data_IF_068615557402
#
_entry.id   IF_068615557402
#
_cell.length_a   1.000
_cell.length_b   1.000
_cell.length_c   1.000
_cell.angle_alpha   90.00
_cell.angle_beta   90.00
_cell.angle_gamma   90.00
#
_symmetry.space_group_name_H-M   'P 1'
#
loop_
_entity.id
_entity.type
_entity.pdbx_description
1 polymer ?
#
# COMPACT_ATOMS: atom_id res chain seq x y z
N UNK A 1 74.68 -24.45 -18.26
CA UNK A 1 73.59 -24.23 -16.82
C UNK A 1 72.25 -24.45 -17.33
N UNK A 2 71.37 -24.87 -17.46
CA UNK A 2 70.25 -25.16 -17.93
C UNK A 2 69.24 -24.01 -17.26
N UNK A 3 67.92 -23.83 -17.91
CA UNK A 3 66.98 -23.15 -16.97
C UNK A 3 65.58 -24.24 -16.82
N UNK A 4 65.10 -24.46 -15.60
CA UNK A 4 64.27 -25.39 -14.91
C UNK A 4 62.69 -24.55 -15.04
N UNK A 5 61.91 -25.17 -15.89
CA UNK A 5 60.75 -24.99 -16.21
C UNK A 5 59.60 -24.79 -15.28
N UNK A 6 58.85 -23.90 -14.85
CA UNK A 6 57.80 -24.00 -13.75
C UNK A 6 56.63 -25.13 -14.24
N UNK A 7 56.09 -25.80 -13.30
CA UNK A 7 55.04 -26.19 -12.68
C UNK A 7 53.69 -26.08 -13.49
N UNK A 8 52.72 -26.49 -14.00
CA UNK A 8 51.28 -26.11 -14.20
C UNK A 8 50.69 -26.19 -13.02
N UNK A 9 50.49 -25.51 -12.33
CA UNK A 9 49.17 -25.17 -11.14
C UNK A 9 47.71 -25.20 -12.16
N UNK A 10 47.33 -26.27 -11.48
CA UNK A 10 45.55 -26.49 -11.65
C UNK A 10 44.81 -25.06 -10.94
N UNK A 11 44.19 -24.52 -11.65
CA UNK A 11 43.26 -23.67 -11.54
C UNK A 11 42.16 -24.57 -10.77
N UNK A 12 41.64 -24.08 -9.56
CA UNK A 12 39.77 -24.23 -8.46
C UNK A 12 38.92 -23.71 -9.88
N UNK A 13 37.73 -24.74 -10.12
CA UNK A 13 36.82 -24.14 -11.02
C UNK A 13 36.00 -23.90 -9.80
N UNK A 14 35.90 -22.95 -8.86
CA UNK A 14 35.13 -22.44 -8.04
C UNK A 14 33.49 -21.78 -8.94
N UNK A 15 32.72 -22.59 -8.61
CA UNK A 15 31.30 -22.36 -9.13
C UNK A 15 30.81 -21.56 -8.09
N UNK A 16 30.45 -19.98 -8.21
CA UNK A 16 30.34 -19.08 -6.92
C UNK A 16 28.47 -19.60 -7.44
N UNK A 17 27.87 -20.51 -7.04
CA UNK A 17 26.25 -20.60 -6.67
C UNK A 17 26.52 -18.98 -5.64
N UNK A 18 25.67 -18.11 -5.91
CA UNK A 18 24.67 -17.40 -5.48
C UNK A 18 24.05 -18.19 -4.61
N UNK A 19 24.68 -17.72 -2.89
CA UNK A 19 23.24 -18.62 -2.32
C UNK A 19 22.08 -17.53 -2.59
N UNK A 20 20.71 -17.97 -2.68
CA UNK A 20 19.67 -17.11 -2.92
C UNK A 20 18.67 -17.02 -1.67
N UNK A 21 19.36 -16.92 -0.10
CA UNK A 21 18.51 -17.00 0.80
C UNK A 21 18.96 -15.62 1.65
N UNK A 22 18.47 -14.54 1.25
CA UNK A 22 18.88 -13.45 1.92
C UNK A 22 17.93 -12.20 1.63
N UNK A 23 16.75 -13.15 1.40
CA UNK A 23 15.37 -11.89 1.39
C UNK A 23 14.51 -12.60 3.01
N UNK A 24 14.74 -11.66 3.53
CA UNK A 24 13.39 -11.85 4.85
C UNK A 24 12.27 -11.91 4.40
N UNK A 25 11.82 -12.53 3.32
CA UNK A 25 10.20 -12.23 2.77
C UNK A 25 10.05 -13.82 3.07
N UNK A 26 8.48 -14.41 3.61
CA UNK A 26 8.38 -15.97 3.24
C UNK A 26 7.98 -15.96 1.62
N UNK A 27 8.44 -17.10 1.41
CA UNK A 27 8.50 -17.60 -0.02
C UNK A 27 7.34 -17.60 -0.85
N UNK A 28 5.90 -17.78 0.23
CA UNK A 28 4.62 -17.27 -0.38
C UNK A 28 4.41 -16.30 -0.70
N UNK A 29 5.12 -14.95 0.27
CA UNK A 29 4.48 -13.57 -0.11
C UNK A 29 5.53 -13.23 -1.47
N UNK A 30 6.76 -13.74 -1.34
CA UNK A 30 7.42 -13.50 -2.75
C UNK A 30 6.63 -13.75 -3.94
N UNK A 31 6.12 -15.18 -4.19
CA UNK A 31 5.76 -15.86 -4.73
C UNK A 31 4.09 -14.54 -5.51
N UNK A 32 3.96 -14.10 -4.17
CA UNK A 32 2.29 -13.34 -4.84
C UNK A 32 3.22 -12.23 -5.38
N UNK A 33 3.61 -11.70 -4.33
CA UNK A 33 4.66 -10.30 -5.29
C UNK A 33 4.86 -10.59 -6.89
N UNK A 34 5.64 -11.79 -7.31
CA UNK A 34 5.97 -11.95 -8.00
C UNK A 34 5.04 -11.87 -9.67
N UNK A 35 3.69 -12.54 -9.42
CA UNK A 35 2.59 -12.61 -9.67
C UNK A 35 1.93 -11.14 -10.05
N UNK A 36 2.45 -10.20 -10.12
CA UNK A 36 2.01 -8.84 -9.95
C UNK A 36 2.29 -8.23 -10.91
N UNK A 37 3.95 -8.36 -11.54
CA UNK A 37 4.21 -8.14 -12.74
C UNK A 37 4.51 -6.45 -12.69
N UNK A 38 4.29 -5.54 -13.36
CA UNK A 38 5.09 -4.26 -13.73
C UNK A 38 3.61 -3.50 -12.63
N UNK A 39 4.37 -2.94 -11.59
CA UNK A 39 2.90 -2.00 -10.47
C UNK A 39 3.02 -0.48 -11.24
N UNK A 40 1.51 -0.16 -11.29
CA UNK A 40 1.11 1.52 -11.00
C UNK A 40 0.43 1.60 -9.35
N UNK A 41 0.82 1.84 -8.58
CA UNK A 41 0.74 2.61 -7.28
C UNK A 41 -0.11 3.95 -7.33
N UNK A 42 -1.54 3.84 -7.37
CA UNK A 42 -1.85 5.00 -7.64
C UNK A 42 -3.09 5.91 -6.04
N UNK A 43 -2.89 7.10 -5.53
CA UNK A 43 -2.60 7.30 -3.99
C UNK A 43 -3.39 8.36 -4.08
N UNK A 44 -3.67 9.18 -3.15
CA UNK A 44 -4.25 10.94 -2.93
C UNK A 44 -3.02 11.46 -2.33
N UNK A 45 -2.33 11.15 -1.25
CA UNK A 45 -1.29 11.97 -0.83
C UNK A 45 -0.16 10.96 -0.41
N UNK A 46 0.93 12.00 -0.70
CA UNK A 46 2.25 10.89 0.30
C UNK A 46 2.14 10.69 1.72
N UNK A 47 2.45 9.49 1.84
CA UNK A 47 2.62 8.29 2.87
C UNK A 47 1.92 7.21 2.55
N UNK A 48 0.46 7.57 1.93
CA UNK A 48 -0.31 6.52 1.33
C UNK A 48 0.11 4.87 1.24
N UNK A 49 0.57 5.17 -0.07
CA UNK A 49 1.52 4.28 -0.79
C UNK A 49 2.34 3.58 -0.04
N UNK A 50 3.23 3.92 0.79
CA UNK A 50 4.01 3.62 2.14
C UNK A 50 3.44 2.59 3.05
N UNK A 51 2.62 3.35 3.78
CA UNK A 51 1.45 2.65 4.74
C UNK A 51 0.75 1.60 3.96
N UNK A 52 0.11 1.62 2.53
CA UNK A 52 -0.49 0.29 2.51
C UNK A 52 0.17 -1.01 1.35
N UNK A 53 1.20 -0.20 0.73
CA UNK A 53 1.68 -0.71 -0.26
C UNK A 53 3.44 -0.90 -0.01
N UNK A 54 4.19 -0.26 1.23
CA UNK A 54 5.47 0.00 0.97
C UNK A 54 6.50 -1.40 1.01
N UNK A 55 6.01 -2.66 1.91
CA UNK A 55 6.47 -4.13 1.54
C UNK A 55 6.18 -4.26 0.08
N UNK A 56 5.11 -4.29 -0.38
CA UNK A 56 4.54 -4.79 -1.72
C UNK A 56 5.67 -4.48 -2.67
N UNK A 57 5.49 -2.92 -2.73
CA UNK A 57 6.84 -2.05 -3.58
C UNK A 57 8.12 -2.23 -3.87
N UNK A 58 8.48 -2.54 -1.97
CA UNK A 58 10.21 -2.97 -1.91
C UNK A 58 10.29 -4.19 -2.92
N UNK A 59 9.47 -5.50 -2.44
CA UNK A 59 9.42 -6.33 -2.52
C UNK A 59 9.32 -6.65 -4.03
N UNK A 60 8.55 -6.33 -4.75
CA UNK A 60 8.79 -6.14 -6.34
C UNK A 60 9.86 -5.03 -7.01
N UNK A 61 10.43 -4.47 -6.11
CA UNK A 61 12.06 -3.97 -6.74
C UNK A 61 12.80 -4.44 -6.56
N UNK A 62 13.27 -5.54 -5.53
CA UNK A 62 13.94 -6.68 -4.72
C UNK A 62 13.81 -7.72 -6.05
N UNK A 63 12.47 -8.32 -6.58
CA UNK A 63 12.39 -9.48 -7.68
C UNK A 63 12.95 -8.38 -9.21
N UNK A 64 13.49 -7.30 -9.32
CA UNK A 64 13.51 -6.79 -10.70
C UNK A 64 12.11 -6.16 -11.40
N UNK A 65 10.98 -6.19 -10.64
CA UNK A 65 10.05 -5.59 -11.12
C UNK A 65 10.11 -4.36 -11.47
N UNK A 66 9.38 -3.61 -12.32
CA UNK A 66 9.16 -1.85 -12.44
C UNK A 66 7.90 -1.82 -11.42
N UNK A 67 8.01 -0.70 -10.93
CA UNK A 67 7.15 -0.13 -9.78
C UNK A 67 6.95 1.38 -9.82
N UNK A 68 5.71 1.94 -10.19
CA UNK A 68 5.70 3.46 -10.50
C UNK A 68 4.79 3.95 -9.30
N UNK A 69 5.10 4.81 -8.80
CA UNK A 69 4.57 5.33 -7.64
C UNK A 69 3.26 6.59 -8.26
N UNK A 70 2.34 6.68 -7.13
CA UNK A 70 1.54 8.24 -8.25
C UNK A 70 0.43 8.58 -7.07
N UNK A 71 1.20 10.06 -6.94
CA UNK A 71 -0.21 10.92 -6.10
C UNK A 71 -0.41 11.74 -6.77
N UNK A 72 -1.26 11.72 -6.00
CA UNK A 72 -2.83 12.69 -6.44
C UNK A 72 -2.03 14.40 -6.11
N UNK A 73 -2.09 14.67 -4.72
CA UNK A 73 -1.79 15.53 -4.60
C UNK A 73 0.25 15.95 -3.65
N UNK A 74 0.12 17.05 -3.13
CA UNK A 74 1.45 16.83 -1.92
C UNK A 74 0.83 16.70 -0.98
N UNK A 75 -0.02 16.86 -0.48
CA UNK A 75 -0.38 16.39 0.70
C UNK A 75 -0.33 18.01 1.66
N UNK A 76 -0.39 18.83 1.45
CA UNK A 76 -0.02 20.43 1.78
C UNK A 76 -1.02 20.97 2.71
N UNK A 77 -1.96 20.33 2.54
CA UNK A 77 -3.36 20.62 4.57
C UNK A 77 -3.11 19.69 5.32
N UNK A 78 -2.13 18.59 5.38
CA UNK A 78 -1.88 17.47 6.12
C UNK A 78 -1.39 17.82 7.79
N UNK A 79 -1.64 18.97 8.05
CA UNK A 79 -1.12 19.85 9.81
C UNK A 79 -2.25 20.02 10.33
N UNK A 80 -2.04 20.20 11.86
CA UNK A 80 -2.44 20.16 12.72
C UNK A 80 -2.02 22.11 12.91
N UNK A 81 -0.99 22.56 12.65
CA UNK A 81 -0.13 23.60 12.82
C UNK A 81 0.16 24.90 11.36
N UNK A 82 -1.23 25.05 10.98
CA UNK A 82 -0.95 25.76 9.78
C UNK A 82 -0.09 26.77 9.43
N UNK A 83 0.14 27.50 10.71
CA UNK A 83 1.14 28.50 10.96
C UNK A 83 2.44 28.40 11.00
N UNK A 84 2.62 27.42 11.46
CA UNK A 84 4.23 26.51 11.12
C UNK A 84 4.46 25.97 10.09
N UNK A 85 3.09 25.57 9.66
CA UNK A 85 3.34 24.44 8.52
C UNK A 85 2.58 25.09 7.27
N UNK A 86 2.87 26.90 6.62
CA UNK A 86 1.99 26.99 5.34
C UNK A 86 1.92 25.98 4.28
N UNK A 87 0.44 25.89 3.65
CA UNK A 87 0.36 24.75 2.44
C UNK A 87 1.78 24.88 1.63
N UNK A 88 2.32 25.99 1.19
CA UNK A 88 3.12 26.21 0.38
C UNK A 88 4.51 25.85 0.90
N UNK A 89 4.77 25.52 2.33
CA UNK A 89 6.00 25.02 3.12
C UNK A 89 5.85 23.39 2.93
N UNK A 90 4.59 23.22 3.54
CA UNK A 90 4.64 21.93 3.82
C UNK A 90 4.52 21.35 2.45
N UNK A 91 3.80 21.14 1.00
CA UNK A 91 3.77 20.53 0.37
C UNK A 91 5.31 20.40 -0.63
N UNK A 92 6.11 21.40 -0.14
CA UNK A 92 7.53 21.16 -0.47
C UNK A 92 8.30 20.00 0.22
N UNK A 93 7.97 20.05 1.76
CA UNK A 93 8.98 19.27 2.37
C UNK A 93 8.31 17.69 1.73
N UNK A 94 7.06 17.19 2.18
CA UNK A 94 6.25 16.00 1.71
C UNK A 94 6.69 15.32 0.33
N UNK A 95 6.92 16.71 -0.50
CA UNK A 95 7.68 15.74 -1.66
C UNK A 95 8.78 15.51 -1.50
N UNK A 96 10.19 15.82 -0.59
CA UNK A 96 11.53 15.03 -0.36
C UNK A 96 11.57 14.08 0.51
N UNK A 97 10.38 14.26 1.67
CA UNK A 97 10.31 13.16 2.35
C UNK A 97 9.58 11.87 1.60
N UNK A 98 8.64 12.42 0.85
CA UNK A 98 7.90 10.81 -0.22
C UNK A 98 8.91 10.31 -1.14
N UNK A 99 10.29 11.13 -1.40
CA UNK A 99 11.42 10.96 -2.63
C UNK A 99 12.32 10.29 -1.99
N UNK A 100 12.43 10.59 -0.06
CA UNK A 100 13.06 9.84 0.20
C UNK A 100 12.71 8.41 0.63
N UNK A 101 11.42 8.17 1.20
CA UNK A 101 10.80 6.91 1.11
C UNK A 101 10.87 6.26 0.02
N UNK A 102 10.69 6.74 -1.25
CA UNK A 102 10.49 6.05 -2.36
C UNK A 102 11.84 5.60 -2.61
N UNK A 103 13.29 6.05 -2.06
CA UNK A 103 14.49 5.94 -2.72
C UNK A 103 15.30 4.82 -1.15
N UNK A 104 14.31 4.33 -0.32
CA UNK A 104 14.07 3.72 0.75
C UNK A 104 13.64 2.66 0.46
N UNK A 105 12.45 2.55 -0.59
CA UNK A 105 11.44 1.34 -0.62
C UNK A 105 12.19 0.94 -2.26
N UNK A 106 13.48 1.40 -2.75
CA UNK A 106 13.88 1.11 -3.94
C UNK A 106 12.94 1.42 -5.51
N UNK A 107 11.92 2.53 -5.07
CA UNK A 107 11.03 2.83 -6.52
C UNK A 107 11.56 3.84 -6.87
N UNK A 108 12.35 4.39 -8.04
CA UNK A 108 12.70 5.18 -8.90
C UNK A 108 11.72 6.23 -9.13
N UNK A 109 10.36 5.41 -9.79
CA UNK A 109 9.39 6.18 -10.38
C UNK A 109 8.54 6.91 -9.52
N UNK A 110 8.32 7.74 -9.02
CA UNK A 110 7.38 8.77 -8.52
C UNK A 110 6.87 9.98 -9.23
N UNK A 111 5.38 9.79 -9.34
CA UNK A 111 4.83 10.60 -9.98
C UNK A 111 3.35 11.84 -9.06
N UNK A 112 3.30 13.11 -9.41
CA UNK A 112 3.14 14.03 -8.47
C UNK A 112 2.13 14.70 -9.20
N UNK A 113 0.50 14.21 -9.53
CA UNK A 113 -0.43 15.26 -10.23
C UNK A 113 0.11 17.09 -9.90
N UNK A 114 -0.46 17.24 -8.68
CA UNK A 114 -0.47 18.39 -8.21
C UNK A 114 -1.67 19.04 -8.20
N UNK A 115 -2.23 18.21 -7.94
CA UNK A 115 -3.79 18.92 -7.21
C UNK A 115 -3.65 19.46 -5.82
N UNK A 116 -5.17 20.26 -5.44
CA UNK A 116 -4.65 20.64 -3.87
C UNK A 116 -5.04 19.57 -3.18
N UNK A 117 -4.59 19.33 -2.25
CA UNK A 117 -4.76 18.48 -1.22
C UNK A 117 -6.23 19.00 -0.36
N UNK A 118 -7.00 18.23 -0.34
CA UNK A 118 -8.27 18.17 0.19
C UNK A 118 -9.40 18.44 -0.91
N UNK A 119 -9.27 18.55 -2.15
CA UNK A 119 -10.17 19.02 -3.49
C UNK A 119 -10.00 18.07 -4.55
N UNK A 120 -10.09 16.95 -4.37
CA UNK A 120 -9.80 16.16 -5.67
C UNK A 120 -10.95 15.47 -5.53
N UNK A 121 -11.94 15.68 -4.61
CA UNK A 121 -13.77 15.18 -5.31
C UNK A 121 -14.06 16.06 -6.19
N UNK A 122 -13.85 17.33 -6.71
CA UNK A 122 -14.10 18.30 -7.63
C UNK A 122 -13.39 18.46 -9.00
N UNK A 123 -12.37 16.79 -9.06
CA UNK A 123 -11.46 17.07 -10.03
C UNK A 123 -11.78 15.85 -10.94
N UNK A 124 -12.87 15.08 -11.00
CA UNK A 124 -13.16 14.01 -11.51
C UNK A 124 -12.83 13.73 -13.31
N UNK A 125 -12.79 14.54 -13.62
CA UNK A 125 -12.13 14.55 -15.07
C UNK A 125 -10.91 14.87 -15.50
N UNK A 126 -10.39 15.66 -14.69
CA UNK A 126 -9.14 15.88 -14.37
C UNK A 126 -8.34 14.73 -14.32
N UNK A 127 -8.57 14.16 -12.96
CA UNK A 127 -8.35 12.73 -12.18
C UNK A 127 -8.47 11.83 -13.32
N UNK A 128 -9.16 11.41 -13.92
CA UNK A 128 -9.83 10.37 -14.85
C UNK A 128 -8.87 10.68 -15.87
N UNK A 129 -8.19 11.77 -16.57
CA UNK A 129 -7.11 11.82 -17.48
C UNK A 129 -5.84 11.49 -17.18
N UNK A 130 -5.37 11.70 -16.26
CA UNK A 130 -4.26 11.87 -14.85
C UNK A 130 -4.18 10.30 -15.36
N UNK A 131 -5.25 9.29 -14.94
CA UNK A 131 -5.11 7.68 -14.48
C UNK A 131 -4.63 7.17 -16.29
N UNK A 132 -5.50 7.53 -17.44
CA UNK A 132 -5.61 7.15 -18.74
C UNK A 132 -4.15 7.73 -18.86
N UNK A 133 -3.73 8.20 -18.91
CA UNK A 133 -2.23 8.77 -19.21
C UNK A 133 -1.38 8.02 -18.55
N UNK A 134 -1.16 7.77 -17.36
CA UNK A 134 -0.39 6.60 -16.53
C UNK A 134 -0.70 5.18 -17.06
N UNK A 135 -1.60 4.94 -17.28
CA UNK A 135 -2.08 3.75 -17.88
C UNK A 135 -1.15 3.33 -19.63
N UNK A 136 -1.37 4.61 -20.28
CA UNK A 136 -0.59 4.53 -21.57
C UNK A 136 0.94 4.52 -21.49
N UNK A 137 1.42 5.19 -20.43
CA UNK A 137 3.07 5.28 -20.11
C UNK A 137 3.35 3.99 -19.67
N UNK A 138 2.79 3.66 -18.96
CA UNK A 138 3.42 2.46 -17.75
C UNK A 138 3.08 1.00 -18.11
N UNK A 139 1.88 0.62 -18.95
CA UNK A 139 1.36 -0.54 -19.34
C UNK A 139 1.40 -1.54 -17.87
N UNK A 140 0.85 -1.49 -16.96
CA UNK A 140 0.90 -1.75 -15.52
C UNK A 140 0.08 -3.48 -15.94
N UNK A 141 0.57 -4.44 -15.78
CA UNK A 141 0.36 -5.43 -14.77
C UNK A 141 -0.77 -5.45 -13.98
N UNK A 142 -0.22 -5.12 -13.12
CA UNK A 142 -1.45 -4.35 -11.62
C UNK A 142 -1.29 -3.22 -11.46
N UNK A 143 -2.78 -2.87 -10.87
CA UNK A 143 -3.00 -1.06 -10.47
C UNK A 143 -3.00 -1.54 -8.78
N UNK A 144 -2.64 -0.95 -8.01
CA UNK A 144 -2.57 -0.75 -6.69
C UNK A 144 -3.49 0.45 -6.30
N UNK A 145 -4.44 0.65 -5.61
CA UNK A 145 -4.96 1.92 -5.11
C UNK A 145 -6.43 1.64 -4.06
N UNK A 146 -6.98 3.05 -3.57
CA UNK A 146 -7.57 2.74 -2.59
C UNK A 146 -9.02 2.13 -2.76
N UNK A 147 -9.48 1.48 -1.98
CA UNK A 147 -10.76 0.40 -1.88
C UNK A 147 -12.07 1.28 -2.04
N UNK A 148 -13.63 1.46 -1.95
CA UNK A 148 -14.58 2.36 -2.16
C UNK A 148 -14.73 3.14 -1.17
N UNK A 149 -14.25 2.76 -0.06
CA UNK A 149 -14.20 3.57 0.97
C UNK A 149 -12.98 4.36 1.56
N UNK A 150 -12.02 4.51 0.43
CA UNK A 150 -10.85 5.02 0.78
C UNK A 150 -10.07 4.57 2.01
N UNK A 151 -10.25 3.59 2.61
CA UNK A 151 -9.69 2.94 3.74
C UNK A 151 -10.56 3.94 5.14
N UNK A 152 -10.53 4.90 5.35
CA UNK A 152 -10.64 6.22 6.27
C UNK A 152 -11.90 6.95 5.98
N UNK A 153 -12.91 6.89 4.78
CA UNK A 153 -13.70 7.58 4.25
C UNK A 153 -13.56 9.29 3.88
N UNK A 154 -11.72 9.18 3.65
CA UNK A 154 -11.20 10.68 3.23
C UNK A 154 -11.48 11.44 1.78
N UNK A 155 -12.55 12.36 1.44
CA UNK A 155 -12.80 12.51 0.52
C UNK A 155 -12.30 12.20 -1.08
N UNK A 156 -10.59 12.54 -0.47
CA UNK A 156 -9.62 12.53 -1.48
C UNK A 156 -8.97 11.19 -2.35
N UNK A 157 -9.25 9.83 -1.16
CA UNK A 157 -8.88 8.65 -1.09
C UNK A 157 -10.08 7.84 -2.02
N UNK A 158 -11.63 8.48 -1.72
CA UNK A 158 -12.54 8.10 -2.41
C UNK A 158 -13.28 8.81 -3.76
N UNK A 159 -12.46 9.77 -4.13
CA UNK A 159 -11.89 10.63 -5.83
C UNK A 159 -10.96 10.06 -6.03
N UNK A 160 -9.97 9.17 -5.67
CA UNK A 160 -9.09 8.52 -6.33
C UNK A 160 -9.52 7.15 -6.74
N UNK A 161 -9.96 6.56 -5.55
CA UNK A 161 -10.60 5.10 -6.32
C UNK A 161 -11.51 5.07 -7.12
N UNK A 162 -12.57 6.66 -7.13
CA UNK A 162 -13.35 6.52 -8.64
C UNK A 162 -12.73 6.93 -9.52
N UNK A 163 -11.67 7.29 -10.00
CA UNK A 163 -10.77 7.99 -10.71
C UNK A 163 -10.16 6.54 -11.65
N UNK A 164 -9.36 5.60 -11.05
CA UNK A 164 -8.67 4.53 -11.09
C UNK A 164 -9.93 3.71 -11.68
N UNK A 165 -10.92 3.44 -10.57
CA UNK A 165 -11.97 2.17 -11.26
C UNK A 165 -12.88 2.73 -12.31
N UNK A 166 -12.76 4.01 -12.64
CA UNK A 166 -13.95 4.51 -13.99
C UNK A 166 -12.77 4.47 -15.13
N UNK A 167 -11.67 5.03 -14.71
CA UNK A 167 -10.76 4.65 -16.14
C UNK A 167 -10.11 3.35 -16.37
N UNK A 168 -9.97 2.53 -14.97
CA UNK A 168 -10.22 0.63 -15.31
C UNK A 168 -11.27 0.61 -16.45
N UNK A 169 -12.50 0.58 -15.52
CA UNK A 169 -13.22 0.12 -16.90
C UNK A 169 -13.86 0.68 -18.03
N UNK A 170 -13.31 1.63 -18.19
CA UNK A 170 -13.27 2.55 -19.67
C UNK A 170 -12.04 1.41 -20.47
N UNK A 171 -10.95 1.70 -19.86
CA UNK A 171 -9.91 0.62 -20.61
C UNK A 171 -10.35 -0.63 -20.80
N UNK A 172 -11.15 -1.20 -20.77
CA UNK A 172 -11.87 -2.67 -20.53
C UNK A 172 -11.06 -3.84 -19.50
N UNK A 173 -10.68 -3.40 -18.45
CA UNK A 173 -10.46 -3.83 -17.19
C UNK A 173 -9.52 -5.20 -17.34
N UNK A 174 -8.35 -4.34 -18.57
CA UNK A 174 -7.12 -5.41 -18.42
C UNK A 174 -6.47 -5.20 -17.61
N UNK A 175 -5.59 -3.99 -16.75
CA UNK A 175 -4.72 -4.60 -15.62
C UNK A 175 -5.46 -4.95 -14.10
N UNK A 176 -5.08 -5.85 -14.10
CA UNK A 176 -5.41 -6.26 -12.12
C UNK A 176 -5.47 -5.48 -11.51
N UNK A 177 -7.13 -5.04 -11.18
CA UNK A 177 -7.03 -3.85 -10.01
C UNK A 177 -7.36 -4.44 -8.54
N UNK A 178 -6.30 -3.99 -7.81
CA UNK A 178 -6.31 -4.49 -6.50
C UNK A 178 -6.68 -3.20 -5.36
N UNK A 179 -7.85 -3.25 -4.68
CA UNK A 179 -8.03 -2.19 -3.36
C UNK A 179 -7.27 -2.47 -2.56
N UNK A 180 -6.35 -1.63 -1.72
CA UNK A 180 -6.45 -1.78 -0.30
C UNK A 180 -7.63 -1.66 0.57
N UNK A 181 -7.40 -2.79 1.24
CA UNK A 181 -8.63 -2.91 2.55
C UNK A 181 -7.18 -3.47 4.01
N UNK A 182 -8.49 -3.18 5.32
CA UNK A 182 -7.49 -4.15 6.53
C UNK A 182 -8.21 -5.32 6.36
N UNK A 183 -7.64 -6.09 7.57
CA UNK A 183 -8.29 -7.41 7.31
C UNK A 183 -9.46 -7.54 9.14
N UNK A 184 -10.12 -8.50 8.84
CA UNK A 184 -11.26 -7.86 9.77
C UNK A 184 -10.85 -8.26 11.35
N UNK A 185 -9.72 -9.32 11.46
CA UNK A 185 -9.01 -8.89 12.47
C UNK A 185 -7.66 -7.93 13.06
N UNK A 186 -7.21 -7.07 11.74
CA UNK A 186 -7.15 -6.12 12.29
C UNK A 186 -7.84 -4.84 12.65
N UNK A 187 -9.43 -4.87 12.13
CA UNK A 187 -10.20 -3.72 12.48
C UNK A 187 -10.21 -3.72 14.11
N UNK A 188 -10.14 -5.02 14.14
CA UNK A 188 -11.06 -5.84 15.83
C UNK A 188 -10.04 -5.13 16.56
N UNK A 189 -8.78 -5.24 16.74
CA UNK A 189 -7.82 -5.61 16.91
C UNK A 189 -7.05 -3.57 17.22
N UNK A 190 -7.52 -3.17 16.40
CA UNK A 190 -6.84 -1.68 16.30
C UNK A 190 -8.04 -0.68 16.38
N UNK A 191 -9.29 -1.12 16.74
CA UNK A 191 -10.27 -0.23 17.05
C UNK A 191 -10.41 0.95 17.56
N UNK A 192 -9.69 0.39 18.99
CA UNK A 192 -10.11 1.26 20.07
C UNK A 192 -8.89 2.68 20.00
N UNK A 193 -7.83 2.51 19.00
CA UNK A 193 -6.33 2.85 18.57
C UNK A 193 -7.33 4.28 17.89
N UNK A 194 -8.04 3.63 16.47
CA UNK A 194 -8.39 4.89 15.36
C UNK A 194 -9.63 5.39 16.06
N UNK A 195 -10.23 4.86 16.77
CA UNK A 195 -11.21 6.00 17.41
C UNK A 195 -10.81 6.58 18.27
N UNK A 196 -9.60 7.02 19.17
CA UNK A 196 -9.22 7.64 20.35
C UNK A 196 -8.35 8.74 19.27
N UNK A 197 -7.80 8.43 17.95
CA UNK A 197 -6.99 9.03 16.51
C UNK A 197 -8.26 9.70 15.82
N UNK A 198 -9.25 9.64 16.26
CA UNK A 198 -10.75 9.91 14.91
C UNK A 198 -10.05 9.99 13.83
N UNK A 199 -9.71 8.91 13.19
CA UNK A 199 -9.06 8.84 11.84
C UNK A 199 -9.77 8.74 10.74
N UNK A 200 -11.33 8.36 10.83
CA UNK A 200 -12.43 8.38 10.70
C UNK A 200 -13.03 9.61 9.62
N UNK A 201 -13.28 9.50 8.19
CA UNK A 201 -13.71 11.03 8.29
C UNK A 201 -15.73 11.27 8.27
N UNK A 202 -16.12 10.09 8.64
CA UNK A 202 -17.43 9.86 8.70
C UNK A 202 -18.14 9.05 9.75
N UNK A 203 -18.72 9.07 10.27
CA UNK A 203 -19.54 7.62 11.21
C UNK A 203 -19.57 5.99 10.79
N UNK A 204 -18.87 5.86 9.21
CA UNK A 204 -19.25 4.55 9.43
C UNK A 204 -18.00 4.12 9.25
N UNK A 205 -17.76 2.93 9.82
CA UNK A 205 -16.26 2.33 10.02
C UNK A 205 -16.09 0.71 9.27
N UNK A 206 -14.87 0.79 8.68
CA UNK A 206 -14.43 -0.40 7.91
C UNK A 206 -14.74 -1.69 8.83
N UNK A 207 -15.41 -2.71 7.95
CA UNK A 207 -15.85 -4.33 8.20
C UNK A 207 -14.96 -4.61 8.06
N UNK A 208 -13.49 -4.33 7.57
CA UNK A 208 -12.64 -5.29 6.92
C UNK A 208 -13.17 -6.18 6.23
N UNK A 209 -12.00 -7.45 6.26
CA UNK A 209 -11.80 -8.44 4.90
C UNK A 209 -11.32 -9.40 5.46
N UNK A 210 -12.34 -10.86 5.92
CA UNK A 210 -11.50 -11.94 6.20
C UNK A 210 -10.16 -12.27 5.56
N UNK A 211 -9.29 -12.82 6.05
CA UNK A 211 -7.93 -13.08 5.26
C UNK A 211 -8.12 -14.19 4.62
N UNK A 212 -9.16 -15.21 4.78
CA UNK A 212 -9.30 -15.94 3.23
C UNK A 212 -10.44 -15.40 2.09
N UNK A 213 -10.48 -13.95 1.71
CA UNK A 213 -10.79 -13.62 0.97
C UNK A 213 -10.35 -12.70 0.22
N UNK A 214 -8.53 -12.37 1.06
CA UNK A 214 -7.82 -11.37 0.19
C UNK A 214 -7.69 -12.24 -1.00
N UNK A 215 -7.20 -11.02 -1.98
CA UNK A 215 -6.08 -11.28 -3.41
C UNK A 215 -5.13 -11.65 -2.52
N UNK A 216 -4.38 -10.91 -2.03
CA UNK A 216 -3.08 -10.06 -1.55
C UNK A 216 -2.94 -10.28 -0.24
N UNK A 217 -2.26 -10.93 0.24
CA UNK A 217 -2.00 -10.37 1.62
C UNK A 217 -0.16 -10.31 2.48
N UNK A 218 0.06 -9.62 2.58
CA UNK A 218 1.56 -9.46 3.27
C UNK A 218 1.82 -9.33 5.06
N UNK A 219 2.17 -10.09 5.36
CA UNK A 219 2.57 -10.25 6.86
C UNK A 219 3.96 -9.65 6.46
N UNK A 220 4.58 -7.94 7.21
CA UNK A 220 5.86 -8.10 7.13
C UNK A 220 6.45 -8.12 8.70
N UNK A 221 7.77 -8.64 8.09
CA UNK A 221 8.51 -8.68 9.50
C UNK A 221 10.05 -8.43 8.99
N UNK A 222 11.00 -8.76 10.53
CA UNK A 222 12.54 -8.94 9.92
C UNK A 222 12.98 -7.34 8.86
N UNK A 223 13.83 -7.52 8.04
CA UNK A 223 13.98 -6.47 7.51
C UNK A 223 13.04 -5.69 6.61
N UNK A 224 12.69 -6.58 5.70
CA UNK A 224 11.08 -5.76 5.11
C UNK A 224 10.67 -5.03 6.43
N UNK A 225 10.13 -5.58 6.98
CA UNK A 225 9.25 -4.44 7.87
C UNK A 225 10.12 -3.71 8.54
N UNK A 226 11.31 -3.69 8.58
CA UNK A 226 12.60 -2.52 8.97
C UNK A 226 13.13 -1.46 7.93
N UNK A 227 12.51 -2.31 6.72
CA UNK A 227 12.73 -0.87 5.55
C UNK A 227 11.41 -0.55 5.54
N UNK A 228 10.47 -0.66 5.69
CA UNK A 228 8.74 0.00 5.69
C UNK A 228 9.16 0.78 6.53
N UNK A 229 9.39 0.54 7.96
CA UNK A 229 9.30 1.78 9.20
C UNK A 229 10.63 2.84 8.67
N UNK A 230 11.57 2.26 7.75
CA UNK A 230 12.56 3.27 7.68
C UNK A 230 12.22 4.60 6.85
N UNK A 231 11.37 3.91 5.69
CA UNK A 231 10.34 4.77 4.89
C UNK A 231 9.38 5.78 5.56
N UNK A 232 8.73 5.32 6.54
CA UNK A 232 7.69 5.99 6.82
C UNK A 232 8.29 7.11 7.74
N UNK A 233 9.64 6.44 8.21
CA UNK A 233 10.08 7.74 9.47
C UNK A 233 10.93 8.90 8.67
N UNK A 234 11.16 8.50 7.25
CA UNK A 234 11.65 9.15 6.36
C UNK A 234 10.24 10.78 5.93
N UNK A 235 8.92 10.23 6.11
CA UNK A 235 7.63 11.11 5.96
C UNK A 235 7.32 11.55 7.32
N UNK A 236 8.56 12.29 8.32
CA UNK A 236 8.42 12.90 9.16
C UNK A 236 7.40 13.42 9.61
N UNK A 237 7.23 14.53 9.14
CA UNK A 237 5.92 15.46 9.20
C UNK A 237 4.40 14.90 9.17
N UNK A 238 4.28 13.59 8.63
CA UNK A 238 3.13 12.85 9.01
C UNK A 238 3.01 11.91 9.80
N UNK A 239 4.27 11.24 10.06
CA UNK A 239 4.15 9.75 10.52
C UNK A 239 4.94 10.20 11.96
N UNK A 240 5.89 11.22 12.08
CA UNK A 240 6.58 11.13 13.52
C UNK A 240 5.72 11.35 14.88
N UNK A 241 4.34 11.66 14.83
CA UNK A 241 3.21 11.97 16.19
C UNK A 241 3.04 10.51 15.85
N UNK A 242 2.59 10.14 15.34
CA UNK A 242 1.91 8.40 15.61
C UNK A 242 3.28 7.63 16.31
N UNK A 243 4.26 7.59 15.99
CA UNK A 243 5.19 6.13 15.80
C UNK A 243 5.86 6.56 17.83
N UNK A 244 5.93 8.43 17.67
CA UNK A 244 6.28 8.49 18.79
C UNK A 244 5.06 8.37 19.91
N UNK A 245 3.94 8.46 19.69
CA UNK A 245 2.81 7.92 20.54
C UNK A 245 2.43 6.41 20.99
N UNK A 246 2.49 5.48 19.91
CA UNK A 246 2.60 4.46 20.01
C UNK A 246 4.05 3.52 20.68
N UNK A 247 5.04 4.49 20.42
CA UNK A 247 6.30 3.44 20.67
C UNK A 247 6.44 2.52 19.71
N UNK A 248 7.66 2.36 19.50
CA UNK A 248 8.24 1.23 18.40
C UNK A 248 7.97 -0.04 18.13
N UNK A 249 7.16 -0.72 19.03
CA UNK A 249 6.66 -2.06 18.90
C UNK A 249 5.20 -2.01 18.24
N UNK A 250 4.07 -1.29 19.42
CA UNK A 250 2.68 -1.51 18.32
C UNK A 250 2.73 -0.44 17.32
N UNK A 251 3.47 0.74 17.01
CA UNK A 251 3.90 1.10 15.19
C UNK A 251 4.19 0.14 14.50
N UNK A 252 5.21 -0.91 15.03
CA UNK A 252 5.66 -2.04 14.07
C UNK A 252 4.66 -3.06 13.58
N UNK A 253 3.25 -2.98 14.67
CA UNK A 253 2.50 -3.87 14.47
C UNK A 253 1.52 -3.49 13.94
N UNK A 254 1.10 -2.22 14.02
CA UNK A 254 0.05 -1.76 13.54
C UNK A 254 0.16 -1.51 11.57
N UNK A 255 1.42 -1.12 11.22
CA UNK A 255 1.45 -1.18 9.83
C UNK A 255 1.97 -2.10 9.50
N UNK A 256 2.23 -3.77 9.83
CA UNK A 256 2.89 -4.96 9.91
C UNK A 256 1.81 -5.77 8.24
N UNK A 257 0.74 -5.23 8.22
CA UNK A 257 -0.01 -5.92 7.20
C UNK A 257 -0.28 -5.24 6.25
N UNK A 258 -0.10 -5.75 4.79
CA UNK A 258 -0.56 -5.01 3.46
C UNK A 258 -1.31 -5.77 2.87
N UNK A 259 -2.66 -5.58 2.91
CA UNK A 259 -3.91 -6.42 2.34
C UNK A 259 -4.57 -5.78 1.41
N UNK A 260 -4.82 -6.28 0.06
CA UNK A 260 -6.03 -6.20 -1.53
C UNK A 260 -6.83 -7.08 -1.57
N UNK A 261 -7.46 -7.10 -2.09
CA UNK A 261 -9.03 -7.69 -2.57
C UNK A 261 -8.76 -7.42 -4.13
N UNK A 262 -9.71 -7.89 -4.71
CA UNK A 262 -9.81 -7.85 -6.45
C UNK A 262 -10.52 -6.66 -6.58
N UNK A 263 -10.75 -5.81 -7.79
CA UNK A 263 -11.90 -4.97 -7.77
C UNK A 263 -13.18 -5.93 -8.45
N UNK A 264 -13.03 -6.94 -9.41
CA UNK A 264 -13.62 -7.96 -9.82
C UNK A 264 -14.64 -9.01 -9.03
N UNK A 265 -14.05 -9.12 -7.78
CA UNK A 265 -14.88 -9.89 -6.51
C UNK A 265 -15.90 -9.61 -6.76
N UNK A 266 -17.44 -10.46 -7.07
CA UNK A 266 -18.58 -10.64 -7.20
C UNK A 266 -18.43 -10.71 -5.45
N UNK A 267 -19.43 -10.12 -4.55
CA UNK A 267 -19.72 -10.18 -3.22
C UNK A 267 -20.43 -11.40 -2.84
N UNK A 268 -19.67 -12.33 -2.16
CA UNK A 268 -20.47 -13.43 -1.95
C UNK A 268 -21.55 -13.01 -0.83
N UNK A 269 -22.41 -13.86 -1.71
CA UNK A 269 -23.71 -13.53 -1.25
C UNK A 269 -23.85 -13.42 0.38
N UNK A 270 -24.55 -12.39 1.23
CA UNK A 270 -24.05 -12.67 2.49
C UNK A 270 -24.93 -14.06 3.20
N UNK A 271 -24.14 -14.97 3.84
CA UNK A 271 -25.16 -15.69 4.37
C UNK A 271 -26.04 -15.87 5.50
N UNK A 272 -27.37 -15.45 4.79
CA UNK A 272 -28.65 -15.58 5.50
C UNK A 272 -28.30 -16.49 6.69
N UNK A 273 -28.40 -15.72 7.88
CA UNK A 273 -28.55 -16.27 9.49
C UNK A 273 -29.33 -16.46 8.85
N UNK A 274 -29.88 -18.12 8.88
CA UNK A 274 -30.85 -19.27 9.38
C UNK A 274 -31.65 -18.61 10.72
N UNK A 275 -32.66 -18.04 10.44
CA UNK A 275 -33.71 -17.95 11.16
C UNK A 275 -34.45 -19.31 12.02
N UNK A 276 -33.96 -19.48 13.13
CA UNK A 276 -34.18 -21.15 13.78
C UNK A 276 -34.73 -20.87 14.99
N UNK A 277 -35.91 -19.98 14.89
CA UNK A 277 -36.55 -20.30 16.72
C UNK A 277 -37.92 -20.05 16.26
N UNK A 278 -38.85 -20.72 16.00
CA UNK A 278 -39.61 -21.09 16.46
C UNK A 278 -40.33 -20.45 17.61
N UNK A 279 -41.10 -19.78 18.38
CA UNK A 279 -41.88 -19.08 19.29
C UNK A 279 -42.34 -20.79 19.71
N UNK A 280 -41.92 -20.94 21.34
CA UNK A 280 -42.75 -22.18 21.74
C UNK A 280 -44.25 -21.81 22.58
N UNK A 281 -45.26 -21.58 22.28
CA UNK A 281 -46.40 -21.17 22.63
C UNK A 281 -46.26 -22.13 23.88
N UNK A 282 -46.77 -21.23 25.48
CA UNK A 282 -46.83 -21.86 26.31
C UNK A 282 -48.54 -21.96 26.21
N UNK A 283 -48.87 -23.51 26.85
CA UNK A 283 -50.24 -23.65 26.96
C UNK A 283 -50.87 -22.93 28.17
N UNK A 284 -51.87 -22.29 28.54
CA UNK A 284 -52.02 -21.33 29.40
C UNK A 284 -53.34 -22.71 30.14
N UNK A 285 -52.72 -22.97 31.97
CA UNK A 285 -53.77 -23.21 32.17
C UNK A 285 -54.37 -22.08 33.81
#
# INVERSE_FOLDING_TARGET
MRPTTPSTGRRPTGGNTVDQTTTGVPAQATTQVAALGTILSIWAHPDDETYLAGGIMATARDLGQRVVCASATAGENGTADPDAWPPARLGRVRRWEAAAAMAVLGVTEHRILGLADGGLADHGDEGSAWVERLLGDVAPDTILTFGPDGMTHHPDHVAVHRWVTRTWERVGRRPRLLYATPTSEHVDRFRDLYERWDIYMTDERPAGVPTGDLALHLRLDGPLLDRKLTALRAMATQTGDAAALLGSAAYSDLVAEECFVAADRRPRPARSARAGRTPRVMPRS
#
